data_IF_389349677439
#
_entry.id   IF_389349677439
#
_cell.length_a   1.000
_cell.length_b   1.000
_cell.length_c   1.000
_cell.angle_alpha   90.00
_cell.angle_beta   90.00
_cell.angle_gamma   90.00
#
_symmetry.space_group_name_H-M   'P 1'
#
loop_
_entity.id
_entity.type
_entity.pdbx_description
1 polymer ?
#
# COMPACT_ATOMS: atom_id res chain seq x y z
N UNK A 1 7.31 0.37 27.21
CA UNK A 1 5.58 -0.10 26.63
C UNK A 1 5.30 1.12 25.38
N UNK A 2 4.34 0.96 24.60
CA UNK A 2 4.09 1.36 23.58
C UNK A 2 2.71 2.13 24.41
N UNK A 3 2.51 3.90 23.71
CA UNK A 3 1.42 4.47 23.99
C UNK A 3 0.00 3.53 23.78
N UNK A 4 0.55 2.57 23.49
CA UNK A 4 -0.72 1.29 23.75
C UNK A 4 -1.83 1.47 22.39
N UNK A 5 -2.03 3.21 22.19
CA UNK A 5 -3.06 3.15 21.48
C UNK A 5 -2.80 3.71 20.27
N UNK A 6 -1.52 4.08 19.33
CA UNK A 6 -1.57 4.55 18.34
C UNK A 6 -0.77 3.33 17.32
N UNK A 7 -1.83 2.27 16.47
CA UNK A 7 -1.27 1.93 15.68
C UNK A 7 -0.50 2.65 14.41
N UNK A 8 0.79 2.27 14.29
CA UNK A 8 1.53 2.42 12.68
C UNK A 8 1.61 1.52 11.62
N UNK A 9 1.83 2.47 10.64
CA UNK A 9 1.25 2.01 9.05
C UNK A 9 2.49 2.26 8.53
N UNK A 10 2.61 0.85 7.36
CA UNK A 10 3.84 1.55 6.34
C UNK A 10 3.29 0.70 4.80
N UNK A 11 3.56 1.14 3.39
CA UNK A 11 2.67 0.82 2.62
C UNK A 11 4.06 0.07 1.70
N UNK A 12 4.11 -0.79 1.40
CA UNK A 12 5.26 -1.71 0.43
C UNK A 12 4.15 -2.02 -1.20
N UNK A 13 5.36 -1.44 -1.77
CA UNK A 13 4.61 -0.87 -3.29
C UNK A 13 5.72 -1.89 -4.21
N UNK A 14 5.71 -2.08 -5.35
CA UNK A 14 6.31 -2.20 -6.12
C UNK A 14 6.13 -2.61 -7.36
N UNK A 15 7.12 -3.09 -8.65
CA UNK A 15 6.67 -3.76 -9.84
C UNK A 15 6.27 -5.18 -9.76
N UNK A 16 5.78 -5.34 -10.62
CA UNK A 16 5.49 -7.13 -10.85
C UNK A 16 6.87 -7.73 -10.85
N UNK A 17 8.14 -6.79 -11.62
CA UNK A 17 8.79 -7.47 -12.18
C UNK A 17 10.04 -6.90 -11.64
N UNK A 18 9.74 -6.61 -10.09
CA UNK A 18 10.90 -6.46 -9.30
C UNK A 18 11.84 -7.61 -9.11
N UNK A 19 12.96 -7.51 -8.91
CA UNK A 19 14.34 -8.34 -9.64
C UNK A 19 14.57 -9.21 -7.95
N UNK A 20 14.81 -10.39 -7.91
CA UNK A 20 14.77 -11.58 -7.09
C UNK A 20 15.36 -10.86 -5.87
N UNK A 21 16.58 -10.23 -5.73
CA UNK A 21 17.20 -9.65 -4.58
C UNK A 21 16.53 -8.83 -4.04
N UNK A 22 16.02 -8.40 -4.47
CA UNK A 22 14.84 -7.22 -3.90
C UNK A 22 13.41 -7.35 -3.78
N UNK A 23 13.06 -8.41 -4.05
CA UNK A 23 12.19 -9.46 -3.14
C UNK A 23 12.51 -9.94 -2.33
N UNK A 24 13.97 -10.61 -2.04
CA UNK A 24 14.20 -10.96 -0.48
C UNK A 24 14.66 -9.96 0.14
N UNK A 25 14.95 -8.59 0.28
CA UNK A 25 15.23 -7.46 1.01
C UNK A 25 13.64 -7.42 1.38
N UNK A 26 12.77 -7.01 0.58
CA UNK A 26 11.50 -6.53 0.93
C UNK A 26 10.83 -7.74 1.84
N UNK A 27 11.21 -8.79 2.02
CA UNK A 27 10.13 -10.01 2.55
C UNK A 27 11.23 -9.73 4.25
N UNK A 28 12.57 -9.11 4.29
CA UNK A 28 13.40 -8.64 5.34
C UNK A 28 12.83 -7.56 5.88
N UNK A 29 12.57 -6.83 5.43
CA UNK A 29 12.06 -5.37 5.51
C UNK A 29 10.70 -5.57 6.07
N UNK A 30 9.56 -6.54 5.36
CA UNK A 30 8.48 -7.30 5.77
C UNK A 30 8.05 -8.08 7.39
N UNK A 31 9.23 -8.53 7.49
CA UNK A 31 9.84 -9.17 8.81
C UNK A 31 10.67 -8.05 10.26
N UNK A 32 11.10 -7.55 9.75
CA UNK A 32 11.84 -6.19 10.69
C UNK A 32 10.02 -5.21 10.88
N UNK A 33 9.43 -4.27 9.79
CA UNK A 33 8.75 -3.66 10.52
C UNK A 33 7.56 -4.72 11.25
N UNK A 34 7.21 -6.48 10.95
CA UNK A 34 6.17 -6.26 11.86
C UNK A 34 6.47 -7.04 13.17
N UNK A 35 8.17 -7.13 13.36
CA UNK A 35 8.64 -7.28 15.01
C UNK A 35 8.73 -5.64 15.58
N UNK A 36 8.47 -4.43 14.62
CA UNK A 36 8.33 -3.19 15.05
C UNK A 36 7.18 -2.97 15.27
N UNK A 37 5.86 -3.46 14.86
CA UNK A 37 4.52 -3.78 15.30
C UNK A 37 3.66 -2.51 14.64
N UNK A 38 4.36 -2.52 13.02
CA UNK A 38 3.84 -2.09 11.90
C UNK A 38 3.08 -2.88 11.33
N UNK A 39 1.75 -2.23 10.76
CA UNK A 39 1.17 -2.58 10.25
C UNK A 39 1.11 -2.66 8.68
N UNK A 40 1.27 -3.70 7.99
CA UNK A 40 1.50 -3.80 6.46
C UNK A 40 -0.22 -2.94 5.45
N UNK A 41 0.26 -2.27 4.82
CA UNK A 41 -0.73 -1.79 4.22
C UNK A 41 -0.22 -1.88 2.19
N UNK A 42 -0.85 -2.84 1.67
CA UNK A 42 -0.36 -3.64 0.36
C UNK A 42 -1.37 -4.07 -0.10
N UNK A 43 -1.12 -3.96 -1.91
CA UNK A 43 -2.21 -4.20 -3.12
C UNK A 43 -2.11 -5.77 -3.25
N UNK A 44 -1.23 -6.43 -2.87
CA UNK A 44 -1.55 -7.75 -2.92
C UNK A 44 -1.19 -8.41 -4.63
N UNK A 45 -0.35 -7.34 -4.72
CA UNK A 45 -0.08 -7.84 -7.10
C UNK A 45 1.25 -8.92 -6.62
N UNK A 46 1.27 -9.49 -7.56
CA UNK A 46 2.66 -10.59 -7.86
C UNK A 46 3.59 -9.41 -7.52
N UNK A 47 4.91 -10.01 -7.07
CA UNK A 47 6.29 -9.25 -7.17
C UNK A 47 6.21 -8.79 -5.76
N UNK A 48 6.74 -7.54 -5.66
CA UNK A 48 6.91 -6.33 -4.55
C UNK A 48 5.63 -6.66 -3.40
N UNK A 49 4.41 -6.66 -3.76
CA UNK A 49 3.55 -6.37 -2.71
C UNK A 49 3.49 -7.77 -2.07
N UNK A 50 3.72 -9.05 -2.64
CA UNK A 50 3.67 -10.06 -2.30
C UNK A 50 4.77 -10.52 -1.30
N UNK A 51 6.12 -9.95 -1.86
CA UNK A 51 7.35 -10.35 -1.11
C UNK A 51 7.06 -9.23 0.33
N UNK A 52 6.54 -8.20 0.08
CA UNK A 52 6.48 -7.61 1.76
C UNK A 52 5.39 -8.37 2.67
N UNK A 53 4.17 -8.72 2.00
CA UNK A 53 3.28 -9.72 2.67
C UNK A 53 3.90 -11.14 3.22
N UNK A 54 4.44 -11.68 2.35
CA UNK A 54 5.31 -13.08 2.86
C UNK A 54 6.26 -12.66 4.12
N UNK A 55 6.73 -11.49 4.60
CA UNK A 55 7.72 -11.68 5.88
C UNK A 55 6.70 -10.90 6.63
N UNK A 56 5.75 -9.96 6.50
CA UNK A 56 4.92 -9.74 7.57
C UNK A 56 4.05 -11.44 7.90
N UNK A 57 3.52 -12.25 7.25
CA UNK A 57 2.87 -13.54 6.72
C UNK A 57 4.24 -14.28 8.14
N UNK A 58 5.28 -13.99 7.82
CA UNK A 58 6.51 -14.76 9.02
C UNK A 58 6.82 -14.81 10.16
N UNK A 59 5.98 -13.23 10.60
CA UNK A 59 6.15 -12.62 11.54
C UNK A 59 4.73 -12.55 12.52
N UNK A 60 3.83 -13.88 11.86
CA UNK A 60 2.19 -13.50 12.23
C UNK A 60 1.78 -11.75 12.53
N UNK A 61 2.01 -10.77 11.32
CA UNK A 61 2.10 -9.35 11.67
C UNK A 61 0.41 -9.45 11.01
N UNK A 62 0.33 -8.15 11.57
CA UNK A 62 -1.01 -7.46 10.70
C UNK A 62 -0.72 -6.93 9.71
N UNK A 63 -2.16 -7.18 8.68
CA UNK A 63 -1.75 -6.35 6.90
C UNK A 63 -3.17 -6.14 6.93
N UNK A 64 -3.27 -4.90 6.20
CA UNK A 64 -4.75 -4.11 5.28
C UNK A 64 -3.95 -4.75 3.63
N UNK A 65 -4.95 -5.25 2.98
CA UNK A 65 -4.69 -5.49 1.63
C UNK A 65 -6.29 -4.94 0.88
N UNK A 66 -5.56 -4.27 0.07
CA UNK A 66 -6.60 -3.82 -1.25
C UNK A 66 -6.03 -4.63 -2.07
N UNK A 67 -6.58 -4.86 -3.40
CA UNK A 67 -6.66 -4.72 -4.51
C UNK A 67 -7.59 -4.32 -5.33
N UNK A 68 -7.66 -4.00 -6.62
CA UNK A 68 -8.23 -3.21 -7.56
C UNK A 68 -9.62 -4.36 -7.60
N UNK A 69 -9.68 -5.29 -7.09
CA UNK A 69 -10.87 -6.07 -7.33
C UNK A 69 -11.48 -6.06 -6.10
N UNK A 70 -11.24 -5.29 -4.84
CA UNK A 70 -11.98 -5.80 -3.18
C UNK A 70 -13.14 -5.11 -3.23
N UNK A 71 -14.02 -5.51 -2.65
CA UNK A 71 -15.42 -4.67 -2.50
C UNK A 71 -15.36 -3.62 -1.83
N UNK A 72 -14.58 -3.26 -1.02
CA UNK A 72 -14.46 -1.95 -0.15
C UNK A 72 -13.64 -1.34 -0.73
N UNK A 73 -13.23 -1.50 -2.33
CA UNK A 73 -12.74 -0.37 -2.63
C UNK A 73 -13.33 0.16 -3.98
N UNK A 74 -14.25 1.13 -3.22
CA UNK A 74 -15.30 1.84 -3.73
C UNK A 74 -14.59 3.39 -4.08
N UNK A 75 -14.91 4.35 -5.68
CA UNK A 75 -14.72 5.01 -5.84
C UNK A 75 -14.75 6.20 -5.11
N UNK A 76 -15.28 6.20 -3.51
CA UNK A 76 -15.47 7.12 -2.65
C UNK A 76 -14.48 8.57 -2.99
N UNK A 77 -15.55 9.70 -2.93
CA UNK A 77 -15.04 11.40 -3.46
C UNK A 77 -13.86 11.70 -2.29
N UNK A 78 -13.68 11.19 -1.21
CA UNK A 78 -12.67 11.60 -0.23
C UNK A 78 -11.17 10.92 -1.26
N UNK A 79 -11.45 9.79 -1.61
CA UNK A 79 -10.26 8.54 -2.74
C UNK A 79 -9.98 9.22 -4.04
N UNK A 80 -11.18 9.64 -4.44
CA UNK A 80 -11.26 10.90 -5.97
C UNK A 80 -10.45 11.83 -5.35
N UNK A 81 -10.72 12.56 -4.25
CA UNK A 81 -10.09 13.85 -3.79
C UNK A 81 -8.58 14.11 -3.47
N UNK A 82 -8.19 13.03 -3.32
CA UNK A 82 -6.91 12.56 -3.04
C UNK A 82 -5.98 12.25 -4.46
N UNK A 83 -6.60 11.54 -5.05
CA UNK A 83 -6.27 10.85 -6.34
C UNK A 83 -5.99 11.97 -7.04
N UNK A 84 -6.74 13.03 -7.52
CA UNK A 84 -7.17 14.41 -8.07
C UNK A 84 -5.79 15.14 -7.68
N UNK A 85 -5.39 15.26 -6.18
CA UNK A 85 -4.41 16.36 -5.85
C UNK A 85 -3.00 15.29 -6.26
N UNK A 86 -2.70 14.31 -6.60
CA UNK A 86 -1.88 13.68 -6.44
C UNK A 86 -1.03 13.50 -8.46
N UNK A 87 -2.41 13.45 -9.07
CA UNK A 87 -2.51 13.08 -10.47
C UNK A 87 -2.66 14.40 -11.53
N UNK A 88 -2.33 15.38 -11.13
CA UNK A 88 -2.89 16.67 -11.73
C UNK A 88 -2.54 16.86 -13.10
N UNK A 89 -1.41 16.21 -13.49
CA UNK A 89 -1.05 15.99 -14.83
C UNK A 89 -1.55 15.39 -15.49
N UNK A 90 -1.34 14.04 -15.28
CA UNK A 90 -2.46 13.46 -16.29
C UNK A 90 -4.15 12.94 -15.33
N UNK A 91 -5.03 13.81 -15.82
CA UNK A 91 -5.96 13.95 -14.70
C UNK A 91 -6.88 11.90 -14.91
N UNK A 92 -7.39 11.88 -13.74
CA UNK A 92 -8.50 10.54 -13.94
C UNK A 92 -9.37 10.04 -14.79
N UNK A 93 -10.25 11.19 -15.50
CA UNK A 93 -10.96 11.25 -15.99
C UNK A 93 -10.40 10.23 -17.47
N UNK A 94 -9.38 11.10 -18.31
CA UNK A 94 -9.06 10.45 -19.29
C UNK A 94 -8.10 9.11 -18.76
N UNK A 95 -7.84 8.63 -17.80
CA UNK A 95 -7.38 7.28 -17.81
C UNK A 95 -8.28 6.13 -17.89
N UNK A 96 -7.90 4.91 -18.25
CA UNK A 96 -8.17 3.74 -18.25
C UNK A 96 -9.14 3.19 -17.03
N UNK A 97 -10.17 2.65 -17.28
CA UNK A 97 -10.89 2.26 -15.96
C UNK A 97 -9.93 1.34 -14.95
N UNK A 98 -9.13 0.39 -15.39
CA UNK A 98 -8.48 -0.36 -14.81
C UNK A 98 -7.07 0.38 -14.01
N UNK A 99 -6.58 1.29 -14.96
CA UNK A 99 -5.54 2.53 -14.25
C UNK A 99 -6.44 3.75 -12.95
N UNK A 100 -7.43 3.92 -13.55
CA UNK A 100 -7.77 4.36 -12.50
C UNK A 100 -8.39 4.14 -10.98
N UNK A 101 -8.67 2.50 -11.25
CA UNK A 101 -9.19 1.89 -10.09
C UNK A 101 -7.48 1.55 -9.07
N UNK A 102 -6.84 1.09 -9.98
CA UNK A 102 -5.25 1.05 -9.30
C UNK A 102 -4.63 2.30 -8.39
N UNK A 103 -5.29 3.56 -9.37
CA UNK A 103 -4.65 5.15 -8.25
C UNK A 103 -5.38 5.40 -7.34
N UNK A 104 -6.95 5.26 -7.11
CA UNK A 104 -7.75 4.56 -6.37
C UNK A 104 -7.53 3.98 -5.36
N UNK A 105 -6.95 2.40 -5.50
CA UNK A 105 -6.97 1.52 -4.65
C UNK A 105 -5.36 2.60 -3.65
N UNK A 106 -4.53 3.08 -4.09
CA UNK A 106 -3.19 3.13 -3.71
C UNK A 106 -3.64 4.26 -3.02
N UNK A 107 -4.21 5.36 -3.00
CA UNK A 107 -5.08 5.78 -1.88
C UNK A 107 -5.98 5.16 -0.46
N UNK A 108 -6.31 3.90 -0.67
CA UNK A 108 -6.51 3.31 0.16
C UNK A 108 -5.51 2.97 0.99
N UNK A 109 -4.35 2.47 0.17
CA UNK A 109 -3.01 1.81 1.02
C UNK A 109 -2.45 2.68 1.22
N UNK A 110 -2.51 4.62 1.42
CA UNK A 110 -1.80 5.45 2.17
C UNK A 110 -2.45 6.20 3.43
N UNK A 111 -4.07 5.91 3.08
CA UNK A 111 -4.90 6.97 3.80
C UNK A 111 -5.52 5.72 4.61
N UNK A 112 -5.95 4.56 4.25
CA UNK A 112 -6.74 3.70 5.10
C UNK A 112 -8.33 3.60 4.35
N UNK A 113 -9.03 2.87 5.06
CA UNK A 113 -10.44 3.27 4.54
C UNK A 113 -11.57 3.89 5.21
N UNK A 114 -10.99 4.48 6.52
CA UNK A 114 -12.43 5.11 7.26
C UNK A 114 -12.12 6.77 6.96
N UNK A 115 -13.14 6.94 6.20
CA UNK A 115 -12.93 8.75 5.63
C UNK A 115 -13.36 9.29 6.94
N UNK A 116 -13.88 8.85 7.65
CA UNK A 116 -14.21 10.06 9.04
C UNK A 116 -12.76 10.19 10.20
N UNK A 117 -11.79 9.39 9.42
CA UNK A 117 -10.65 9.27 10.32
C UNK A 117 -9.25 8.62 9.69
N UNK A 118 -9.16 9.13 8.54
CA UNK A 118 -7.93 8.56 7.90
C UNK A 118 -6.72 8.53 8.60
N UNK A 119 -5.44 7.50 8.22
CA UNK A 119 -4.53 7.08 8.80
C UNK A 119 -3.68 7.10 8.33
N UNK A 120 -2.98 7.83 7.53
CA UNK A 120 -2.19 7.93 6.59
C UNK A 120 -0.78 7.32 6.86
N UNK A 121 -0.44 6.20 6.11
CA UNK A 121 1.32 5.56 6.47
C UNK A 121 2.14 6.57 7.29
N UNK A 122 3.23 5.62 8.06
CA UNK A 122 3.83 6.65 8.79
C UNK A 122 5.23 6.82 7.13
N UNK A 123 5.35 5.50 5.99
CA UNK A 123 6.44 5.41 5.48
C UNK A 123 5.68 4.62 4.49
N UNK A 124 6.53 5.10 3.52
CA UNK A 124 6.44 3.75 2.23
C UNK A 124 7.65 3.19 1.70
N UNK A 125 7.84 1.89 1.51
CA UNK A 125 8.92 1.45 0.95
C UNK A 125 8.63 1.01 0.12
N UNK A 126 9.37 1.06 -1.35
CA UNK A 126 9.35 0.79 -2.74
C UNK A 126 10.52 0.55 -3.80
N UNK A 127 10.19 -0.03 -4.65
CA UNK A 127 10.82 -0.21 -5.88
C UNK A 127 10.84 0.32 -7.23
N UNK A 128 11.82 1.25 -7.79
CA UNK A 128 11.60 1.67 -8.94
C UNK A 128 12.79 1.40 -9.80
N UNK A 129 12.16 1.26 -10.99
CA UNK A 129 13.77 1.51 -12.41
C UNK A 129 13.62 3.03 -12.39
N UNK A 130 15.02 3.48 -12.34
CA UNK A 130 15.46 4.86 -12.69
C UNK A 130 15.35 5.03 -14.08
N UNK A 131 15.16 5.96 -14.78
CA UNK A 131 15.90 6.18 -16.05
C UNK A 131 17.11 6.86 -15.97
#
# INVERSE_FOLDING_TARGET
>A
MTKGSEKMYYAGIGSRKTPQACLDFMTKIGRVCTKKDLTLRSGGAVGADQAFERGCDLESGQKEIWTPKSQHIVEHEWAIEKAKAVCWEYPLHKMKPYTRSLIIRNMYQIFGDDEENLKPVNFVVFYCVGD
#
